data_IF_489393236581
#
_entry.id   IF_489393236581
#
_cell.length_a   1.000
_cell.length_b   1.000
_cell.length_c   1.000
_cell.angle_alpha   90.00
_cell.angle_beta   90.00
_cell.angle_gamma   90.00
#
_symmetry.space_group_name_H-M   'P 1'
#
loop_
_entity.id
_entity.type
_entity.pdbx_description
1 polymer ?
#
# COMPACT_ATOMS: atom_id res chain seq x y z
N UNK A 1 12.05 -2.25 -10.40
CA UNK A 1 11.88 -3.20 -11.03
C UNK A 1 10.63 -4.27 -11.34
N UNK A 2 10.92 -4.52 -12.65
CA UNK A 2 9.63 -5.06 -13.46
C UNK A 2 9.14 -6.16 -12.66
N UNK A 3 7.73 -6.52 -12.03
CA UNK A 3 6.80 -7.56 -11.67
C UNK A 3 5.73 -8.04 -12.19
N UNK A 4 6.04 -9.13 -12.24
CA UNK A 4 4.64 -10.03 -13.58
C UNK A 4 3.76 -10.55 -11.96
N UNK A 5 2.83 -10.30 -12.20
CA UNK A 5 1.53 -11.28 -10.99
C UNK A 5 1.03 -12.48 -11.99
N UNK A 6 0.39 -13.12 -11.16
CA UNK A 6 -0.01 -14.69 -11.96
C UNK A 6 -1.52 -14.83 -10.96
N UNK A 7 -2.17 -15.69 -11.18
CA UNK A 7 -3.88 -15.81 -10.88
C UNK A 7 -3.25 -16.32 -9.83
N UNK A 8 -4.56 -15.54 -9.03
CA UNK A 8 -4.08 -15.95 -7.51
C UNK A 8 -2.93 -15.13 -6.74
N UNK A 9 -1.79 -14.60 -6.70
CA UNK A 9 -1.20 -13.47 -6.66
C UNK A 9 -1.32 -12.56 -5.98
N UNK A 10 -1.16 -12.26 -4.70
CA UNK A 10 -1.79 -10.85 -3.57
C UNK A 10 -0.51 -10.53 -3.34
N UNK A 11 -0.48 -9.06 -2.96
CA UNK A 11 0.39 -8.35 -1.84
C UNK A 11 0.08 -7.65 -0.63
N UNK A 12 0.27 -8.24 0.37
CA UNK A 12 0.02 -8.36 1.82
C UNK A 12 0.38 -6.27 1.64
N UNK A 13 -0.18 -5.81 2.74
CA UNK A 13 -0.47 -4.69 2.84
C UNK A 13 0.90 -4.23 3.59
N UNK A 14 2.06 -2.80 3.19
CA UNK A 14 3.19 -2.70 4.07
C UNK A 14 3.37 -1.29 3.78
N UNK A 15 4.72 -1.11 4.39
CA UNK A 15 5.26 0.35 4.07
C UNK A 15 6.37 -0.33 2.81
N UNK A 16 6.96 0.65 2.77
CA UNK A 16 7.87 0.69 1.88
C UNK A 16 9.41 1.12 3.06
N UNK A 17 10.53 0.93 2.71
CA UNK A 17 12.36 0.83 3.25
C UNK A 17 12.03 2.17 3.68
N UNK A 18 12.06 3.01 4.80
CA UNK A 18 12.27 4.47 4.98
C UNK A 18 13.79 4.84 4.37
N UNK A 19 14.80 4.01 4.29
CA UNK A 19 16.00 4.74 4.49
C UNK A 19 16.29 4.75 2.87
N UNK A 20 15.68 4.11 2.23
CA UNK A 20 15.41 4.16 0.18
C UNK A 20 14.76 4.10 -0.58
N UNK A 21 13.35 3.96 0.11
CA UNK A 21 11.91 3.81 -0.56
C UNK A 21 11.08 5.06 -0.36
N UNK A 22 11.34 5.90 -0.47
CA UNK A 22 10.66 7.29 0.60
C UNK A 22 9.37 7.52 -0.56
N UNK A 23 9.51 7.61 -1.33
CA UNK A 23 8.64 8.16 -2.56
C UNK A 23 8.83 6.70 -3.56
N UNK A 24 7.75 6.17 -3.82
CA UNK A 24 7.73 5.24 -5.40
C UNK A 24 6.69 5.76 -6.31
N UNK A 25 6.96 5.14 -7.40
CA UNK A 25 6.12 5.06 -8.51
C UNK A 25 5.79 3.66 -9.32
N UNK A 26 4.47 3.81 -9.96
CA UNK A 26 4.15 2.13 -10.48
C UNK A 26 3.81 2.90 -11.49
N UNK A 27 4.37 2.20 -12.64
CA UNK A 27 4.19 2.19 -14.13
C UNK A 27 3.49 1.33 -14.30
N UNK A 28 2.28 1.02 -14.83
CA UNK A 28 1.21 0.05 -15.34
C UNK A 28 1.69 -0.34 -16.36
N UNK A 29 1.80 -1.85 -16.61
CA UNK A 29 2.79 -1.28 -18.49
C UNK A 29 1.95 -2.43 -19.16
N UNK A 30 0.80 -3.52 -18.32
CA UNK A 30 -0.05 -4.33 -18.99
C UNK A 30 -0.65 -5.36 -18.18
N UNK A 31 -2.05 -5.68 -18.40
CA UNK A 31 -2.76 -6.36 -17.85
C UNK A 31 -3.63 -7.27 -18.67
N UNK A 32 -4.12 -8.45 -18.32
CA UNK A 32 -5.11 -9.56 -18.63
C UNK A 32 -6.09 -9.80 -17.54
N UNK A 33 -7.41 -9.31 -16.92
CA UNK A 33 -7.45 -9.50 -15.70
C UNK A 33 -9.39 -9.48 -16.27
N UNK A 34 -9.59 -10.56 -15.00
CA UNK A 34 -11.32 -10.73 -15.17
C UNK A 34 -12.09 -9.21 -14.64
N UNK A 35 -11.26 -9.09 -13.31
CA UNK A 35 -11.67 -7.68 -13.04
C UNK A 35 -10.80 -6.56 -12.45
N UNK A 36 -11.55 -5.59 -12.26
CA UNK A 36 -10.11 -4.39 -11.52
C UNK A 36 -9.36 -5.09 -10.40
N UNK A 37 -7.99 -4.75 -10.40
CA UNK A 37 -7.16 -5.50 -9.53
C UNK A 37 -6.61 -4.14 -9.14
N UNK A 38 -7.23 -3.31 -8.02
CA UNK A 38 -6.48 -1.78 -8.28
C UNK A 38 -5.42 -2.08 -6.76
N UNK A 39 -4.21 -0.92 -7.13
CA UNK A 39 -3.46 -0.98 -5.56
C UNK A 39 -4.58 0.13 -4.56
N UNK A 40 -4.34 -0.92 -3.33
CA UNK A 40 -4.99 -0.56 -2.04
C UNK A 40 -3.99 0.71 -1.36
N UNK A 41 -4.56 1.93 -0.68
CA UNK A 41 -3.64 2.98 -0.41
C UNK A 41 -4.03 3.20 0.76
N UNK A 42 -3.68 3.45 2.52
CA UNK A 42 -4.04 3.73 3.12
C UNK A 42 -2.69 5.36 3.52
N UNK A 43 -3.98 6.25 3.58
CA UNK A 43 -3.43 7.46 3.61
C UNK A 43 -2.89 8.38 4.85
N UNK A 44 -1.93 8.98 5.25
CA UNK A 44 -1.59 9.40 6.40
C UNK A 44 -3.06 10.22 7.67
N UNK A 45 -4.21 10.64 6.57
CA UNK A 45 -5.22 11.17 7.13
C UNK A 45 -6.50 9.59 7.73
N UNK A 46 -5.77 8.72 7.63
CA UNK A 46 -6.64 7.40 7.58
C UNK A 46 -7.69 6.81 6.81
N UNK A 47 -7.81 7.55 5.44
CA UNK A 47 -8.38 7.45 4.10
C UNK A 47 -7.85 6.31 3.49
N UNK A 48 -9.04 4.78 3.44
CA UNK A 48 -8.08 3.88 2.41
C UNK A 48 -8.54 4.21 1.07
N UNK A 49 -7.81 4.30 0.03
CA UNK A 49 -8.35 4.42 -1.29
C UNK A 49 -7.71 3.50 -2.65
N UNK A 50 -8.72 3.25 -3.25
CA UNK A 50 -8.24 2.19 -4.30
C UNK A 50 -8.23 2.36 -5.81
N UNK A 51 -6.70 2.59 -6.28
CA UNK A 51 -6.15 2.94 -7.62
C UNK A 51 -6.24 2.29 -8.71
N UNK A 52 -6.99 1.72 -9.57
CA UNK A 52 -7.13 1.18 -10.98
C UNK A 52 -6.14 0.98 -11.90
N UNK A 53 -5.22 1.32 -12.00
CA UNK A 53 -4.08 2.00 -13.07
C UNK A 53 -4.32 1.04 -14.04
N UNK A 54 -4.80 1.42 -15.54
CA UNK A 54 -4.96 1.52 -16.69
C UNK A 54 -3.72 1.01 -17.87
N UNK A 55 -3.05 0.37 -18.40
CA UNK A 55 -2.05 0.17 -18.99
C UNK A 55 -1.36 1.96 -19.62
N UNK A 56 -0.37 1.74 -19.32
CA UNK A 56 0.20 3.38 -19.82
C UNK A 56 0.07 4.33 -18.36
N UNK A 57 -0.73 4.27 -17.46
CA UNK A 57 -0.67 5.06 -16.23
C UNK A 57 0.29 5.09 -15.49
N UNK A 58 0.61 6.22 -14.46
CA UNK A 58 1.81 5.75 -13.63
C UNK A 58 1.07 6.37 -12.21
N UNK A 59 1.07 6.34 -11.13
CA UNK A 59 1.35 6.75 -9.78
C UNK A 59 2.62 6.81 -8.94
N UNK A 60 2.52 7.51 -8.62
CA UNK A 60 3.09 8.41 -7.60
C UNK A 60 2.77 8.34 -6.05
N UNK A 61 3.45 7.90 -4.74
CA UNK A 61 2.87 8.27 -3.84
C UNK A 61 4.00 7.63 -2.69
N UNK A 62 3.65 8.39 -1.30
CA UNK A 62 4.64 8.65 0.11
C UNK A 62 4.97 7.15 0.43
N UNK A 63 5.40 6.24 -0.33
CA UNK A 63 5.12 4.57 -0.20
C UNK A 63 5.94 4.53 1.54
N UNK A 64 7.10 4.99 1.77
CA UNK A 64 7.25 4.57 3.13
C UNK A 64 6.26 5.02 4.22
N UNK A 65 5.39 6.22 4.11
CA UNK A 65 4.60 6.56 5.03
C UNK A 65 3.34 5.86 4.70
N UNK A 66 2.33 6.13 3.97
CA UNK A 66 1.32 5.42 3.30
C UNK A 66 1.52 4.20 2.87
N UNK A 67 0.44 2.94 3.51
CA UNK A 67 0.39 1.62 3.90
C UNK A 67 0.07 1.19 2.79
N UNK A 68 0.26 0.32 2.08
CA UNK A 68 -0.07 -0.31 0.91
C UNK A 68 0.28 -1.44 0.08
N UNK A 69 -1.03 -2.07 -0.70
CA UNK A 69 -0.60 -3.34 -0.92
C UNK A 69 -1.93 -4.03 -2.24
N UNK A 70 -2.07 -5.33 -2.33
CA UNK A 70 -2.90 -5.27 -3.00
C UNK A 70 -3.48 -6.76 -2.50
N UNK A 71 -4.28 -6.57 -1.61
CA UNK A 71 -4.80 -7.61 -0.32
C UNK A 71 -6.15 -8.65 -1.05
N UNK A 72 -6.70 -8.05 -1.79
CA UNK A 72 -7.19 -8.83 -2.90
C UNK A 72 -6.29 -9.74 -4.20
N UNK A 73 -6.94 -11.08 -3.91
CA UNK A 73 -6.31 -12.57 -4.88
C UNK A 73 -6.24 -11.85 -6.76
N UNK A 74 -5.21 -11.49 -7.36
CA UNK A 74 -5.70 -11.48 -8.48
C UNK A 74 -6.66 -12.73 -9.15
N UNK A 75 -7.53 -12.02 -10.01
CA UNK A 75 -8.51 -12.57 -11.10
C UNK A 75 -8.21 -12.19 -12.69
N UNK A 76 -8.26 -13.41 -13.04
CA UNK A 76 -7.39 -13.42 -14.78
C UNK A 76 -6.26 -13.67 -14.97
N UNK A 77 -5.79 -13.63 -15.99
CA UNK A 77 -4.30 -14.13 -16.57
C UNK A 77 -2.97 -13.62 -15.98
N UNK A 78 -2.88 -12.43 -16.12
CA UNK A 78 -2.17 -11.59 -15.25
C UNK A 78 -1.82 -10.48 -15.04
N UNK A 79 -1.08 -9.55 -14.30
CA UNK A 79 -1.07 -8.48 -14.34
C UNK A 79 0.22 -7.63 -14.27
N UNK A 80 0.67 -6.70 -15.07
CA UNK A 80 2.53 -6.28 -15.06
C UNK A 80 2.73 -4.65 -14.86
N UNK A 81 3.41 -4.50 -13.85
CA UNK A 81 4.06 -3.28 -13.35
C UNK A 81 5.68 -3.16 -13.32
N UNK A 82 6.05 -1.81 -13.85
CA UNK A 82 7.21 -1.44 -13.41
C UNK A 82 7.57 -0.43 -12.16
N UNK A 83 8.16 -0.88 -11.13
CA UNK A 83 8.04 -0.38 -9.74
C UNK A 83 9.16 0.67 -9.28
N UNK A 84 9.33 1.49 -9.13
CA UNK A 84 10.95 2.77 -8.96
C UNK A 84 10.41 3.06 -7.42
N UNK A 85 11.60 3.17 -7.48
CA UNK A 85 11.75 3.62 -5.21
C UNK A 85 12.88 4.81 -5.82
N UNK A 86 12.50 5.98 -5.06
CA UNK A 86 13.32 7.07 -4.69
C UNK A 86 13.79 7.70 -3.21
N UNK A 87 14.83 8.13 -2.83
CA UNK A 87 14.98 8.56 -1.72
C UNK A 87 15.20 10.27 -1.97
N UNK A 88 15.11 11.07 -1.14
CA UNK A 88 15.31 12.47 -1.29
C UNK A 88 16.96 12.59 -1.41
N UNK A 89 17.41 13.70 -2.22
CA UNK A 89 19.05 14.00 -2.19
C UNK A 89 19.47 14.13 -0.74
N UNK A 90 20.74 13.54 -0.68
CA UNK A 90 21.00 13.95 1.34
C UNK A 90 20.47 13.21 2.16
N UNK A 91 18.89 12.24 2.18
CA UNK A 91 18.51 11.32 2.77
C UNK A 91 19.58 10.33 3.34
N UNK A 92 19.52 10.83 4.93
CA UNK A 92 20.60 10.27 5.76
C UNK A 92 19.54 9.92 7.18
N UNK A 93 18.84 9.05 7.03
CA UNK A 93 18.08 8.46 8.04
C UNK A 93 18.72 6.61 8.32
N UNK A 94 19.22 6.78 9.52
CA UNK A 94 19.77 5.75 10.08
C UNK A 94 18.62 4.87 11.03
N UNK A 95 18.73 3.46 11.58
CA UNK A 95 17.38 2.84 12.10
C UNK A 95 17.43 3.49 13.30
N UNK A 96 18.98 3.85 14.23
CA UNK A 96 18.60 4.54 15.63
C UNK A 96 17.76 5.58 15.46
N UNK A 97 17.97 6.29 14.00
CA UNK A 97 16.96 7.55 14.05
C UNK A 97 15.59 7.33 14.54
N UNK A 98 15.30 6.10 13.76
CA UNK A 98 13.75 5.58 13.63
C UNK A 98 13.29 5.59 14.75
N UNK A 99 14.04 4.73 15.87
CA UNK A 99 13.96 4.18 16.96
C UNK A 99 13.83 4.90 18.06
N UNK A 100 14.62 6.06 17.94
CA UNK A 100 14.78 7.51 18.94
C UNK A 100 13.62 8.28 18.73
N UNK A 101 13.10 8.43 17.40
CA UNK A 101 11.39 9.00 17.02
C UNK A 101 10.16 8.31 17.37
N UNK A 102 10.18 7.14 17.03
CA UNK A 102 9.01 6.08 17.79
C UNK A 102 9.25 6.19 19.58
N UNK A 103 9.83 6.21 20.16
CA UNK A 103 10.26 6.10 21.73
C UNK A 103 9.81 8.20 21.93
N UNK A 104 10.18 8.79 21.54
CA UNK A 104 10.01 10.53 21.87
C UNK A 104 8.65 10.08 21.53
N UNK A 105 7.96 10.04 21.15
CA UNK A 105 6.32 10.11 20.51
C UNK A 105 5.43 9.19 21.20
N UNK A 106 5.87 8.73 22.12
CA UNK A 106 4.99 7.94 23.06
C UNK A 106 3.84 6.78 22.20
N UNK A 107 4.66 6.32 21.21
CA UNK A 107 4.02 5.53 20.27
C UNK A 107 3.78 4.22 20.63
N UNK A 108 4.36 3.78 21.89
CA UNK A 108 4.42 2.52 22.56
C UNK A 108 3.90 2.91 23.59
N UNK A 109 2.40 2.93 23.16
CA UNK A 109 1.68 2.68 24.54
C UNK A 109 1.81 1.05 25.11
N UNK A 110 1.82 1.14 26.22
CA UNK A 110 2.00 0.28 26.67
C UNK A 110 0.39 -0.13 27.38
N UNK A 111 -0.31 -0.76 26.57
CA UNK A 111 -1.40 -1.06 26.90
C UNK A 111 -2.07 -1.69 25.61
N UNK A 112 -3.00 -2.94 26.27
CA UNK A 112 -4.09 -3.59 24.80
C UNK A 112 -5.16 -2.60 24.92
N UNK A 113 -5.96 -2.56 23.56
CA UNK A 113 -7.11 -1.73 24.12
C UNK A 113 -8.16 -1.97 25.39
N UNK A 114 -9.21 -1.57 25.56
CA UNK A 114 -9.67 -1.52 27.16
C UNK A 114 -10.64 -2.69 27.04
N UNK A 115 -11.02 -3.06 25.87
CA UNK A 115 -11.69 -4.80 25.85
C UNK A 115 -10.78 -5.80 25.32
N UNK A 116 -9.68 -5.63 25.54
CA UNK A 116 -8.57 -6.56 25.09
C UNK A 116 -8.69 -7.46 23.98
N UNK A 117 -9.64 -7.28 23.34
CA UNK A 117 -9.87 -7.14 21.88
C UNK A 117 -8.60 -6.66 20.39
N UNK A 118 -7.50 -7.29 20.21
CA UNK A 118 -7.33 -6.56 19.10
C UNK A 118 -7.67 -7.14 18.01
N UNK A 119 -7.83 -6.71 16.86
CA UNK A 119 -7.80 -7.44 15.55
C UNK A 119 -7.22 -8.33 15.37
N UNK A 120 -7.15 -9.16 14.85
CA UNK A 120 -5.88 -10.45 14.49
C UNK A 120 -5.37 -9.81 13.06
N UNK A 121 -3.97 -9.35 13.69
CA UNK A 121 -3.00 -8.69 12.80
C UNK A 121 -2.04 -10.01 12.04
N UNK A 122 -1.62 -10.64 11.03
CA UNK A 122 -0.96 -11.81 10.98
C UNK A 122 0.35 -10.91 10.11
N UNK A 123 1.64 -10.93 10.56
CA UNK A 123 2.58 -10.66 9.91
C UNK A 123 3.37 -12.07 8.52
N UNK A 124 3.53 -11.17 7.56
CA UNK A 124 4.01 -12.39 6.17
C UNK A 124 5.69 -11.38 5.56
N UNK A 125 6.25 -11.90 6.04
CA UNK A 125 7.41 -11.22 5.62
C UNK A 125 7.85 -10.05 6.25
N UNK A 126 7.52 -8.88 5.73
CA UNK A 126 8.10 -7.44 5.69
C UNK A 126 6.81 -6.79 5.44
N UNK A 127 5.35 -7.27 5.10
CA UNK A 127 4.20 -6.74 4.98
C UNK A 127 2.87 -7.65 6.47
N UNK A 128 1.82 -7.10 6.31
CA UNK A 128 0.79 -7.62 7.38
C UNK A 128 -0.30 -7.61 7.11
N UNK A 129 -1.44 -8.84 7.22
CA UNK A 129 -2.60 -8.78 6.89
C UNK A 129 -3.42 -9.28 7.97
N UNK A 130 -4.93 -8.99 7.33
CA UNK A 130 -5.75 -9.18 8.92
C UNK A 130 -6.93 -10.59 8.03
N UNK A 131 -6.64 -11.88 8.93
CA UNK A 131 -6.99 -12.80 8.46
C UNK A 131 -8.79 -13.43 8.63
N UNK A 132 -9.44 -11.91 9.67
CA UNK A 132 -10.59 -12.05 9.95
C UNK A 132 -10.96 -11.24 8.69
N UNK A 133 -10.69 -10.81 7.97
CA UNK A 133 -11.45 -9.17 7.14
C UNK A 133 -11.43 -10.17 5.50
N UNK A 134 -12.61 -9.51 5.54
CA UNK A 134 -12.65 -9.70 3.90
C UNK A 134 -12.05 -8.90 2.93
N UNK A 135 -11.03 -9.91 1.79
CA UNK A 135 -10.33 -9.48 0.93
C UNK A 135 -8.98 -8.96 1.90
N UNK A 136 -8.39 -9.71 3.30
CA UNK A 136 -7.36 -9.22 4.08
C UNK A 136 -7.30 -7.92 4.58
N UNK A 137 -8.02 -7.20 4.33
CA UNK A 137 -8.07 -5.52 4.62
C UNK A 137 -9.36 -4.90 5.11
N UNK A 138 -9.19 -4.78 6.40
CA UNK A 138 -10.96 -4.40 6.75
C UNK A 138 -11.55 -3.31 6.77
N UNK A 139 -10.36 -2.40 6.35
CA UNK A 139 -10.27 -1.06 5.76
C UNK A 139 -11.38 -0.45 4.59
N UNK A 140 -11.01 -2.64 4.23
CA UNK A 140 -12.06 -2.50 2.60
C UNK A 140 -13.86 -2.02 2.45
N UNK A 141 -14.49 -2.71 3.84
CA UNK A 141 -15.70 -2.95 4.11
C UNK A 141 -16.43 -1.53 4.02
N UNK A 142 -15.76 -0.73 3.94
CA UNK A 142 -16.30 0.89 4.00
C UNK A 142 -16.03 1.45 2.51
N UNK A 143 -15.34 0.99 1.86
CA UNK A 143 -14.52 1.85 0.82
C UNK A 143 -15.53 1.05 -0.49
N UNK A 144 -16.97 1.72 -0.11
CA UNK A 144 -17.96 1.67 -1.73
C UNK A 144 -17.85 2.99 -2.03
N UNK A 145 -16.69 3.65 -2.70
CA UNK A 145 -16.99 4.50 -3.86
C UNK A 145 -15.69 4.27 -4.86
N UNK A 146 -16.10 4.13 -6.14
CA UNK A 146 -14.69 3.80 -6.92
C UNK A 146 -14.35 5.60 -7.51
N UNK A 147 -13.23 5.95 -7.52
CA UNK A 147 -12.87 7.10 -7.75
C UNK A 147 -13.36 7.45 -8.78
N UNK A 148 -13.44 8.89 -8.65
CA UNK A 148 -14.05 9.08 -9.80
C UNK A 148 -13.39 8.70 -11.28
N UNK A 149 -13.93 8.94 -12.22
CA UNK A 149 -13.65 9.07 -13.51
C UNK A 149 -12.47 10.01 -14.09
N UNK A 150 -11.58 10.63 -13.85
CA UNK A 150 -10.77 11.68 -14.50
C UNK A 150 -10.06 10.90 -15.93
N UNK A 151 -10.90 11.79 -17.09
CA UNK A 151 -9.92 11.22 -18.01
C UNK A 151 -8.69 12.28 -18.21
N UNK A 152 -7.89 11.54 -19.17
CA UNK A 152 -6.80 12.35 -19.49
C UNK A 152 -5.86 13.01 -18.65
N UNK A 153 -4.25 12.43 -18.18
CA UNK A 153 -3.36 12.78 -18.12
C UNK A 153 -3.53 13.32 -16.49
N UNK A 154 -2.82 12.49 -15.87
CA UNK A 154 -2.00 12.35 -14.10
C UNK A 154 -2.92 12.05 -13.09
N UNK A 155 -3.04 11.21 -12.64
CA UNK A 155 -4.03 11.18 -11.49
C UNK A 155 -3.18 11.45 -9.64
N UNK A 156 -3.27 12.65 -9.60
CA UNK A 156 -2.72 13.71 -8.50
C UNK A 156 -3.77 12.85 -7.60
N UNK A 157 -3.07 12.10 -6.33
CA UNK A 157 -3.66 11.55 -4.96
C UNK A 157 -3.32 12.99 -4.50
N UNK A 158 -3.79 13.83 -3.84
CA UNK A 158 -3.59 14.73 -2.90
C UNK A 158 -3.50 13.98 -1.64
N UNK A 159 -2.38 13.46 -1.56
CA UNK A 159 -1.47 12.58 -0.32
C UNK A 159 -1.25 13.58 0.67
#
# INVERSE_FOLDING_TARGET
>A
GLRLYRPGNWLTMHFDRMETHVISSILHVDRDVDEPWPIVIECYDGKTVEVDLKPGEMLFYESAKCMHGRPRPLNGRFYTSLFMHYAPKDWKLEKKDIIVLLEKHGLWQKGLPPDGLLPALRMKGTGFFEPDCPDHWCSLAGTAQPAAKTGGTQARLDL
#
